data_IF_977643503815
#
_entry.id   IF_977643503815
#
_cell.length_a   1.000
_cell.length_b   1.000
_cell.length_c   1.000
_cell.angle_alpha   90.00
_cell.angle_beta   90.00
_cell.angle_gamma   90.00
#
_symmetry.space_group_name_H-M   'P 1'
#
loop_
_entity.id
_entity.type
_entity.pdbx_description
1 polymer ?
#
# COMPACT_ATOMS: atom_id res chain seq x y z
N UNK A 1 -23.32 21.01 -18.66
CA UNK A 1 -21.96 20.84 -18.05
C UNK A 1 -20.69 19.96 -18.18
N UNK A 2 -21.40 18.66 -17.47
CA UNK A 2 -20.44 17.34 -17.14
C UNK A 2 -20.27 17.05 -18.58
N UNK A 3 -20.83 16.64 -19.43
CA UNK A 3 -20.35 15.89 -20.71
C UNK A 3 -19.58 16.96 -21.44
N UNK A 4 -19.77 18.61 -21.11
CA UNK A 4 -18.35 19.35 -22.20
C UNK A 4 -17.33 18.95 -21.57
N UNK A 5 -17.03 18.67 -20.08
CA UNK A 5 -15.90 19.01 -19.23
C UNK A 5 -15.04 17.16 -19.32
N UNK A 6 -16.13 16.07 -19.83
CA UNK A 6 -15.34 14.97 -19.95
C UNK A 6 -14.97 15.25 -21.50
N UNK A 7 -15.53 15.81 -22.58
CA UNK A 7 -14.86 15.64 -24.22
C UNK A 7 -13.87 16.88 -23.78
N UNK A 8 -13.87 17.88 -23.04
CA UNK A 8 -12.57 18.80 -23.37
C UNK A 8 -11.24 18.01 -22.20
N UNK A 9 -12.01 17.20 -21.21
CA UNK A 9 -10.75 16.91 -20.73
C UNK A 9 -9.63 15.17 -21.64
N UNK A 10 -10.63 14.61 -22.11
CA UNK A 10 -10.57 13.80 -23.25
C UNK A 10 -9.72 14.24 -24.69
N UNK A 11 -9.67 15.81 -24.94
CA UNK A 11 -9.58 16.01 -25.76
C UNK A 11 -8.08 16.58 -25.53
N UNK A 12 -7.92 16.87 -24.53
CA UNK A 12 -6.78 17.32 -24.23
C UNK A 12 -5.54 16.69 -23.35
N UNK A 13 -6.11 15.30 -23.05
CA UNK A 13 -5.22 14.38 -23.18
C UNK A 13 -4.87 13.75 -24.30
N UNK A 14 -5.40 13.45 -25.22
CA UNK A 14 -5.18 13.59 -26.79
C UNK A 14 -3.72 14.57 -27.66
N UNK A 15 -4.43 15.66 -27.55
CA UNK A 15 -3.53 16.97 -27.65
C UNK A 15 -2.08 16.90 -26.76
N UNK A 16 -1.84 16.16 -25.72
CA UNK A 16 -0.73 16.02 -25.03
C UNK A 16 0.10 14.95 -25.39
N UNK A 17 -0.66 14.28 -26.33
CA UNK A 17 -0.07 12.94 -26.09
C UNK A 17 1.03 13.32 -27.81
N UNK A 18 2.34 13.94 -27.48
CA UNK A 18 3.14 14.03 -28.32
C UNK A 18 3.60 12.59 -29.05
N UNK A 19 4.29 11.77 -30.21
CA UNK A 19 4.52 10.91 -30.59
C UNK A 19 6.06 10.56 -30.08
N UNK A 20 6.05 9.17 -29.21
CA UNK A 20 7.41 8.98 -28.52
C UNK A 20 8.31 8.78 -29.85
N UNK A 21 9.08 9.49 -30.01
CA UNK A 21 9.61 9.12 -31.12
C UNK A 21 11.40 9.63 -30.37
N UNK A 22 12.13 8.70 -30.18
CA UNK A 22 13.06 8.25 -29.13
C UNK A 22 13.82 9.77 -28.42
N UNK A 23 13.20 9.46 -26.79
CA UNK A 23 13.57 10.42 -25.80
C UNK A 23 14.63 10.17 -25.04
N UNK A 24 15.79 10.85 -24.81
CA UNK A 24 16.17 10.41 -23.61
C UNK A 24 15.41 10.45 -22.26
N UNK A 25 15.98 9.39 -21.46
CA UNK A 25 14.90 8.77 -20.41
C UNK A 25 14.45 9.94 -18.96
N UNK A 26 14.86 11.39 -19.76
CA UNK A 26 13.68 12.37 -18.98
C UNK A 26 12.29 12.99 -19.01
N UNK A 27 11.90 11.78 -19.87
CA UNK A 27 10.57 11.93 -20.01
C UNK A 27 9.61 12.38 -18.77
N UNK A 28 8.76 13.55 -18.38
CA UNK A 28 7.88 13.43 -17.52
C UNK A 28 6.84 12.48 -17.24
N UNK A 29 6.60 12.27 -16.22
CA UNK A 29 5.77 10.91 -16.40
C UNK A 29 4.02 11.56 -16.09
N UNK A 30 2.97 11.21 -16.92
CA UNK A 30 2.05 11.97 -17.18
C UNK A 30 1.07 11.84 -15.48
N UNK A 31 1.58 10.40 -15.05
CA UNK A 31 0.68 9.99 -13.53
C UNK A 31 1.62 9.28 -12.84
N UNK A 32 2.56 10.13 -11.87
CA UNK A 32 2.87 9.68 -10.82
C UNK A 32 2.62 9.47 -9.77
N UNK A 33 2.31 8.08 -9.56
CA UNK A 33 1.80 7.47 -8.37
C UNK A 33 2.66 8.09 -6.70
N UNK A 34 2.26 8.83 -6.23
CA UNK A 34 2.76 9.41 -4.95
C UNK A 34 2.80 8.21 -3.84
N UNK A 35 4.25 7.78 -3.06
CA UNK A 35 4.61 7.08 -2.08
C UNK A 35 3.46 6.75 -1.04
N UNK A 36 2.76 7.98 -0.91
CA UNK A 36 1.25 7.83 -0.11
C UNK A 36 0.49 6.89 -0.41
N UNK A 37 0.17 6.87 -1.70
CA UNK A 37 -0.83 5.64 -1.79
C UNK A 37 -0.28 4.46 -1.57
N UNK A 38 1.35 4.13 -2.27
CA UNK A 38 1.61 2.52 -1.74
C UNK A 38 1.74 2.62 -0.28
N UNK A 39 1.81 3.62 0.65
CA UNK A 39 1.96 3.66 2.37
C UNK A 39 0.61 3.05 2.39
N UNK A 40 -0.49 3.94 2.00
CA UNK A 40 -2.16 3.55 2.06
C UNK A 40 -2.12 1.73 1.99
N UNK A 41 -2.13 1.43 0.39
CA UNK A 41 -1.68 -0.01 0.13
C UNK A 41 -1.29 -0.94 1.51
N UNK A 42 -0.12 -0.07 1.72
CA UNK A 42 0.39 -1.72 2.76
C UNK A 42 -0.10 -1.40 3.87
N UNK A 43 -0.93 -0.54 4.30
CA UNK A 43 -1.26 -0.07 5.81
C UNK A 43 -2.40 -1.44 5.77
N UNK A 44 -3.66 -0.68 4.78
CA UNK A 44 -4.66 -1.65 4.62
C UNK A 44 -4.55 -3.34 4.66
N UNK A 45 -3.45 -3.34 3.81
CA UNK A 45 -2.71 -5.18 3.96
C UNK A 45 -2.40 -5.53 5.05
N UNK A 46 -1.50 -4.80 5.94
CA UNK A 46 -1.11 -5.27 7.35
C UNK A 46 -2.32 -5.42 8.09
N UNK A 47 -2.96 -3.97 8.27
CA UNK A 47 -4.04 -4.28 8.96
C UNK A 47 -5.16 -5.71 9.14
N UNK A 48 -4.91 -5.97 7.35
CA UNK A 48 -6.11 -6.97 7.36
C UNK A 48 -5.11 -8.36 8.12
N UNK A 49 -4.12 -8.61 7.59
CA UNK A 49 -2.93 -9.22 7.93
C UNK A 49 -3.30 -9.52 9.75
N UNK A 50 -2.66 -8.98 10.31
CA UNK A 50 -2.71 -8.88 11.98
C UNK A 50 -3.97 -9.14 12.37
N UNK A 51 -5.09 -7.93 12.03
CA UNK A 51 -6.70 -8.53 12.60
C UNK A 51 -7.01 -10.13 12.38
N UNK A 52 -7.01 -10.67 11.24
CA UNK A 52 -7.02 -12.03 11.19
C UNK A 52 -6.53 -13.03 12.26
N UNK A 53 -4.87 -12.78 12.21
CA UNK A 53 -4.15 -13.49 13.40
C UNK A 53 -4.24 -13.13 14.50
N UNK A 54 -5.19 -12.17 15.21
CA UNK A 54 -5.28 -12.00 16.50
C UNK A 54 -6.61 -12.10 16.13
N UNK A 55 -7.38 -12.15 15.71
CA UNK A 55 -8.80 -13.35 15.80
C UNK A 55 -8.41 -14.57 16.51
N UNK A 56 -8.41 -14.88 15.24
CA UNK A 56 -8.13 -16.51 15.36
C UNK A 56 -7.24 -17.27 16.28
N UNK A 57 -6.50 -16.33 17.02
CA UNK A 57 -5.00 -16.33 18.07
C UNK A 57 -6.41 -16.41 19.63
N UNK A 58 -6.76 -15.37 19.36
CA UNK A 58 -8.30 -15.02 20.83
C UNK A 58 -8.68 -15.80 20.60
N UNK A 59 -10.00 -16.56 19.83
CA UNK A 59 -10.63 -17.66 19.30
C UNK A 59 -10.47 -19.11 19.81
N UNK A 60 -9.25 -19.30 19.36
CA UNK A 60 -8.48 -20.37 19.69
C UNK A 60 -7.64 -20.80 21.45
N UNK A 61 -7.22 -19.48 21.94
CA UNK A 61 -7.18 -19.11 23.25
C UNK A 61 -8.19 -19.25 24.32
N UNK A 62 -9.35 -18.83 24.11
CA UNK A 62 -10.61 -19.42 24.38
C UNK A 62 -10.89 -20.77 24.60
N UNK A 63 -10.89 -21.59 23.30
CA UNK A 63 -11.29 -22.61 23.29
C UNK A 63 -9.63 -23.74 23.80
N UNK A 64 -8.76 -23.72 23.84
CA UNK A 64 -7.86 -24.59 24.69
C UNK A 64 -7.21 -23.54 25.67
N UNK A 65 -7.36 -23.13 26.92
CA UNK A 65 -7.05 -22.29 27.68
C UNK A 65 -5.60 -22.90 27.99
N UNK A 66 -5.56 -24.29 27.83
CA UNK A 66 -4.68 -24.80 28.48
C UNK A 66 -3.11 -24.59 27.93
N UNK A 67 -3.21 -24.35 26.58
CA UNK A 67 -2.01 -23.70 25.70
C UNK A 67 -2.16 -22.25 25.03
N UNK A 68 -3.12 -21.26 26.19
CA UNK A 68 -2.68 -20.29 25.38
C UNK A 68 -1.40 -19.59 25.47
N UNK A 69 -0.67 -19.51 26.41
CA UNK A 69 0.25 -18.95 26.49
C UNK A 69 1.21 -19.24 25.31
N UNK A 70 1.15 -20.71 24.99
CA UNK A 70 1.67 -21.28 23.86
C UNK A 70 1.17 -20.57 22.21
N UNK A 71 0.43 -20.67 22.14
CA UNK A 71 -0.66 -19.37 20.84
C UNK A 71 -0.24 -17.87 21.29
N UNK A 72 -0.13 -17.87 22.43
CA UNK A 72 0.41 -16.22 22.72
C UNK A 72 1.42 -15.91 21.75
N UNK A 73 2.59 -16.68 22.19
CA UNK A 73 4.06 -16.53 22.29
C UNK A 73 4.24 -17.00 20.35
N UNK A 74 3.65 -17.46 19.44
CA UNK A 74 3.34 -18.11 18.23
C UNK A 74 2.59 -16.57 17.67
N UNK A 75 1.34 -16.11 18.35
CA UNK A 75 1.04 -15.04 18.05
C UNK A 75 1.58 -13.98 17.58
N UNK A 76 2.83 -13.75 18.91
CA UNK A 76 3.80 -12.27 18.84
C UNK A 76 4.66 -12.59 17.66
N UNK A 77 5.08 -13.93 17.63
CA UNK A 77 6.05 -14.23 16.32
C UNK A 77 5.64 -13.35 15.26
N UNK A 78 4.60 -14.20 14.97
CA UNK A 78 3.67 -13.75 13.79
C UNK A 78 3.56 -12.25 13.56
N UNK A 79 3.34 -11.86 14.61
CA UNK A 79 3.00 -10.22 14.37
C UNK A 79 4.30 -9.83 14.49
N UNK A 80 5.19 -9.82 14.95
CA UNK A 80 6.90 -9.50 14.53
C UNK A 80 7.52 -9.15 13.05
N UNK A 81 7.13 -10.71 12.73
CA UNK A 81 7.35 -10.85 11.12
C UNK A 81 6.50 -9.93 10.64
N UNK A 82 5.20 -9.63 10.63
CA UNK A 82 3.87 -9.23 9.94
C UNK A 82 4.52 -7.32 10.22
N UNK A 83 4.76 -6.92 11.45
CA UNK A 83 5.31 -5.53 11.37
C UNK A 83 6.49 -5.11 10.83
N UNK A 84 7.54 -5.99 11.38
CA UNK A 84 8.79 -5.97 10.56
C UNK A 84 8.75 -5.74 9.58
N UNK A 85 8.32 -6.73 8.25
CA UNK A 85 7.99 -6.37 7.03
C UNK A 85 7.09 -5.82 6.43
N UNK A 86 6.09 -5.09 7.66
CA UNK A 86 4.90 -3.75 7.27
C UNK A 86 5.81 -2.02 7.48
N UNK A 87 6.81 -2.61 8.35
CA UNK A 87 8.11 -1.32 8.71
C UNK A 87 8.84 -1.10 7.87
N UNK A 88 9.06 -2.18 6.94
CA UNK A 88 10.13 -1.55 5.96
C UNK A 88 8.99 -1.34 4.31
N UNK A 89 8.46 -2.08 4.81
CA UNK A 89 7.68 -1.23 3.20
C UNK A 89 6.93 -0.07 2.85
N UNK A 90 5.98 0.26 4.15
CA UNK A 90 5.90 2.12 4.70
C UNK A 90 7.47 2.99 4.09
N UNK A 91 8.42 2.26 4.70
CA UNK A 91 9.45 3.27 4.83
C UNK A 91 10.27 3.04 2.94
N UNK A 92 10.03 2.10 2.66
CA UNK A 92 10.65 2.21 0.92
C UNK A 92 9.59 3.17 0.54
N UNK A 93 7.88 2.87 0.61
CA UNK A 93 6.89 3.74 -0.07
C UNK A 93 7.10 5.22 0.59
N UNK A 94 7.02 5.23 1.41
CA UNK A 94 7.54 7.01 2.34
C UNK A 94 8.53 7.43 1.11
N UNK A 95 9.75 6.89 1.10
CA UNK A 95 10.60 7.68 0.89
C UNK A 95 10.34 8.13 -0.94
N UNK A 96 9.38 7.80 -1.59
CA UNK A 96 8.62 7.83 -3.19
C UNK A 96 7.88 9.07 -3.33
N UNK A 97 8.19 10.21 -2.07
CA UNK A 97 7.22 11.28 -2.71
C UNK A 97 8.01 12.62 -3.01
N UNK A 98 7.49 13.06 -4.02
CA UNK A 98 8.28 14.15 -4.84
C UNK A 98 8.35 15.25 -4.32
N UNK A 99 7.58 15.53 -2.70
CA UNK A 99 7.80 16.51 -1.53
C UNK A 99 8.37 16.34 -0.74
N UNK A 100 9.08 15.12 -0.24
CA UNK A 100 10.44 14.92 0.75
C UNK A 100 10.85 15.87 0.28
N UNK A 101 11.93 16.83 1.02
CA UNK A 101 13.22 17.67 0.80
C UNK A 101 14.71 16.84 -0.01
#
# INVERSE_FOLDING_TARGET
MSRMKTVLVGMAAFLAATPVMAQDGSGSVLIEFSGALGTGLVVIGAALGISKLASAALESMARQPEVAGSIQTAMIIAAALIEGFTFYAIFVCSGQNPWGT
#
